data_IF_975693046227
#
_entry.id   IF_975693046227
#
_cell.length_a   1.000
_cell.length_b   1.000
_cell.length_c   1.000
_cell.angle_alpha   90.00
_cell.angle_beta   90.00
_cell.angle_gamma   90.00
#
_symmetry.space_group_name_H-M   'P 1'
#
loop_
_entity.id
_entity.type
_entity.pdbx_description
1 polymer ?
#
# COMPACT_ATOMS: atom_id res chain seq x y z
N UNK A 1 12.29 -16.96 5.46
CA UNK A 1 12.24 -16.41 6.76
C UNK A 1 11.07 -15.72 7.67
N UNK A 2 11.03 -15.35 8.81
CA UNK A 2 10.14 -14.41 9.27
C UNK A 2 10.32 -13.28 9.93
N UNK A 3 9.24 -12.30 10.12
CA UNK A 3 9.76 -11.19 10.10
C UNK A 3 8.66 -10.64 10.90
N UNK A 4 8.51 -9.75 11.89
CA UNK A 4 7.76 -8.98 12.59
C UNK A 4 7.47 -7.62 12.34
N UNK A 5 6.10 -7.00 11.69
CA UNK A 5 5.65 -6.01 11.39
C UNK A 5 5.12 -5.12 12.78
N UNK A 6 5.69 -3.95 12.77
CA UNK A 6 5.03 -3.16 14.13
C UNK A 6 4.44 -1.84 13.82
N UNK A 7 3.18 -1.82 14.01
CA UNK A 7 2.55 -0.71 13.64
C UNK A 7 2.39 0.35 14.65
N UNK A 8 3.14 1.63 14.85
CA UNK A 8 2.89 2.42 15.79
C UNK A 8 2.22 3.54 15.30
N UNK A 9 1.72 4.52 16.61
CA UNK A 9 1.46 6.16 16.59
C UNK A 9 2.19 6.67 16.35
N UNK A 10 2.59 8.02 16.42
CA UNK A 10 3.37 9.23 15.63
C UNK A 10 4.34 9.34 17.22
N UNK A 11 3.67 8.68 18.25
CA UNK A 11 4.20 8.72 19.36
C UNK A 11 5.18 7.99 19.92
N UNK A 12 5.48 6.69 18.90
CA UNK A 12 6.07 5.42 19.02
C UNK A 12 5.68 4.19 19.64
N UNK A 13 4.46 4.43 20.58
CA UNK A 13 3.35 3.53 20.71
C UNK A 13 3.23 2.56 19.77
N UNK A 14 3.01 1.05 20.65
CA UNK A 14 2.83 -0.31 19.65
C UNK A 14 1.14 -0.15 19.89
N UNK A 15 0.97 -0.25 19.03
CA UNK A 15 -0.35 -0.33 18.48
C UNK A 15 -1.12 -1.67 17.60
N UNK A 16 -0.37 -2.37 16.96
CA UNK A 16 -0.45 -3.60 16.45
C UNK A 16 0.59 -4.19 16.23
N UNK A 17 1.60 -5.75 16.25
CA UNK A 17 2.41 -6.70 15.86
C UNK A 17 2.11 -7.47 15.22
N UNK A 18 2.41 -8.11 13.79
CA UNK A 18 2.01 -9.15 13.34
C UNK A 18 3.75 -9.39 12.90
N UNK A 19 3.15 -11.16 12.92
CA UNK A 19 4.57 -12.45 12.54
C UNK A 19 3.43 -12.63 11.31
N UNK A 20 4.34 -12.32 10.54
CA UNK A 20 4.81 -12.87 8.56
C UNK A 20 5.75 -13.65 8.43
N UNK A 21 5.54 -14.84 7.33
CA UNK A 21 6.94 -15.09 6.57
C UNK A 21 6.40 -14.83 4.78
N UNK A 22 5.33 -14.08 4.78
CA UNK A 22 5.21 -13.27 3.87
C UNK A 22 6.17 -12.22 3.07
N UNK A 23 6.39 -12.00 2.06
CA UNK A 23 6.99 -10.62 1.39
C UNK A 23 6.21 -9.31 1.55
N UNK A 24 4.48 -9.12 1.95
CA UNK A 24 3.77 -8.67 2.04
C UNK A 24 2.74 -8.32 3.11
N UNK A 25 2.19 -7.52 3.96
CA UNK A 25 1.14 -7.51 4.63
C UNK A 25 0.19 -6.55 4.63
N UNK A 26 -1.15 -7.18 4.51
CA UNK A 26 -2.36 -6.05 4.07
C UNK A 26 -2.69 -5.09 5.72
N UNK A 27 -2.38 -4.07 5.71
CA UNK A 27 -3.35 -2.92 6.65
C UNK A 27 -4.52 -2.64 6.54
N UNK A 28 -5.30 -3.04 7.11
CA UNK A 28 -6.83 -2.75 7.40
C UNK A 28 -7.28 -1.53 8.69
N UNK A 29 -7.41 -0.47 7.77
CA UNK A 29 -7.66 0.89 9.10
C UNK A 29 -8.95 0.47 10.03
N UNK A 30 -9.79 -1.03 9.39
CA UNK A 30 -10.90 -0.99 9.97
C UNK A 30 -10.58 -1.89 11.06
N UNK A 31 -9.51 -2.57 11.83
CA UNK A 31 -9.00 -2.83 13.04
C UNK A 31 -8.87 -1.64 14.19
N UNK A 32 -10.00 -2.32 15.13
CA UNK A 32 -10.31 -1.30 15.73
C UNK A 32 -8.87 -0.66 16.45
N UNK A 33 -7.80 -1.42 16.89
CA UNK A 33 -6.60 -1.26 17.20
C UNK A 33 -5.90 -0.06 17.00
N UNK A 34 -5.86 0.37 15.08
CA UNK A 34 -6.13 1.37 14.47
C UNK A 34 -6.57 1.82 13.80
N UNK A 35 -7.62 1.97 13.93
CA UNK A 35 -9.14 2.60 13.07
C UNK A 35 -8.79 4.00 13.99
N UNK A 36 -8.77 4.54 14.72
CA UNK A 36 -8.59 5.85 15.44
C UNK A 36 -7.41 6.60 15.27
N UNK A 37 -6.24 5.28 14.47
CA UNK A 37 -4.87 6.39 14.24
C UNK A 37 -4.89 7.23 12.75
N UNK A 38 -4.57 8.19 12.29
CA UNK A 38 -4.63 9.37 11.12
C UNK A 38 -3.15 8.86 10.33
N UNK A 39 -2.37 8.55 11.55
CA UNK A 39 -1.34 8.11 10.24
C UNK A 39 -0.51 6.86 11.36
N UNK A 40 0.54 5.92 10.88
CA UNK A 40 1.05 4.74 11.49
C UNK A 40 2.63 4.93 11.12
N UNK A 41 3.56 4.54 12.17
CA UNK A 41 4.87 4.85 11.34
C UNK A 41 4.82 2.82 11.39
N UNK A 42 5.34 2.58 10.72
CA UNK A 42 5.92 0.93 9.58
C UNK A 42 6.74 0.29 9.96
N UNK A 43 7.15 -0.38 11.19
CA UNK A 43 8.63 -0.77 10.83
C UNK A 43 8.40 -2.45 11.06
N UNK A 44 9.71 -2.94 10.13
CA UNK A 44 9.87 -4.52 9.93
C UNK A 44 11.00 -5.00 10.33
N UNK A 45 11.18 -5.89 11.01
CA UNK A 45 12.12 -6.40 11.59
C UNK A 45 12.12 -7.72 11.89
N UNK A 46 13.13 -8.83 11.29
CA UNK A 46 14.04 -10.31 11.27
C UNK A 46 13.35 -10.94 12.36
N UNK A 47 12.54 -11.59 12.87
CA UNK A 47 12.15 -12.92 14.04
C UNK A 47 13.94 -13.06 14.41
N UNK A 48 14.15 -13.17 15.66
CA UNK A 48 15.61 -13.77 15.85
C UNK A 48 16.49 -12.69 15.67
N UNK A 49 16.99 -12.02 14.78
CA UNK A 49 17.92 -11.33 14.30
C UNK A 49 17.17 -9.55 15.02
N UNK A 50 17.97 -9.21 16.32
CA UNK A 50 17.75 -7.74 16.68
C UNK A 50 18.46 -6.91 16.14
N UNK A 51 19.51 -6.75 15.39
CA UNK A 51 19.87 -5.94 14.36
C UNK A 51 19.40 -5.61 12.65
N UNK A 52 18.31 -6.35 12.38
CA UNK A 52 17.95 -6.50 11.16
C UNK A 52 16.74 -5.55 11.28
N UNK A 53 16.45 -4.30 11.43
CA UNK A 53 15.05 -3.79 11.57
C UNK A 53 15.34 -2.74 10.28
N UNK A 54 14.26 -2.64 9.92
CA UNK A 54 13.82 -1.32 9.09
C UNK A 54 14.05 0.47 9.57
N UNK A 55 14.09 1.26 9.38
CA UNK A 55 13.69 2.60 9.78
C UNK A 55 12.18 2.72 9.73
N UNK A 56 11.52 3.29 10.12
CA UNK A 56 10.25 3.72 10.64
C UNK A 56 9.60 3.96 9.77
N UNK A 57 8.94 3.49 8.35
CA UNK A 57 7.71 4.61 7.65
C UNK A 57 6.58 5.07 7.63
N UNK A 58 6.55 6.37 7.05
CA UNK A 58 5.06 6.80 7.62
C UNK A 58 3.88 6.43 6.74
N UNK A 59 2.93 5.50 7.01
CA UNK A 59 1.40 5.61 6.77
C UNK A 59 0.84 6.68 7.22
N UNK A 60 -0.23 7.35 6.55
CA UNK A 60 -1.04 8.37 6.56
C UNK A 60 -2.08 8.12 6.05
N UNK A 61 -3.55 8.43 6.29
CA UNK A 61 -4.64 8.50 6.26
C UNK A 61 -5.30 9.78 5.28
N UNK A 62 -5.56 9.28 4.35
CA UNK A 62 -6.13 10.52 3.98
C UNK A 62 -7.08 10.65 5.05
N UNK A 63 -7.38 12.63 5.05
CA UNK A 63 -8.39 13.15 5.96
C UNK A 63 -9.71 13.01 4.95
N UNK A 64 -10.73 13.26 5.63
CA UNK A 64 -12.09 13.09 5.14
C UNK A 64 -12.64 14.39 4.11
N UNK A 65 -11.96 15.24 4.27
CA UNK A 65 -12.27 15.94 2.81
C UNK A 65 -11.28 15.87 1.76
N UNK A 66 -9.95 15.10 1.73
CA UNK A 66 -9.10 14.78 1.11
C UNK A 66 -9.72 13.58 0.42
N UNK A 67 -10.28 12.38 1.00
CA UNK A 67 -10.77 11.24 0.62
C UNK A 67 -12.37 11.62 -0.66
N UNK A 68 -12.65 12.74 0.14
CA UNK A 68 -13.86 13.24 -0.78
C UNK A 68 -13.80 14.06 -2.24
N UNK A 69 -12.74 14.07 -2.22
CA UNK A 69 -11.70 15.15 -3.39
C UNK A 69 -11.42 13.64 -4.18
N UNK A 70 -10.61 13.00 -3.67
CA UNK A 70 -10.92 11.60 -4.58
C UNK A 70 -11.59 11.01 -4.98
N UNK A 71 -12.61 10.56 -4.08
CA UNK A 71 -14.38 9.87 -4.53
C UNK A 71 -14.56 10.37 -5.68
N UNK A 72 -14.21 11.79 -5.27
CA UNK A 72 -15.23 12.60 -6.84
C UNK A 72 -14.74 12.53 -7.94
N UNK A 73 -13.12 12.17 -8.23
CA UNK A 73 -12.20 12.53 -9.06
C UNK A 73 -12.66 10.64 -9.78
N UNK A 74 -12.62 9.56 -9.16
CA UNK A 74 -12.97 8.40 -9.64
C UNK A 74 -14.13 8.19 -10.08
N UNK A 75 -14.92 8.89 -9.17
CA UNK A 75 -16.22 8.79 -9.85
C UNK A 75 -16.70 9.60 -11.52
N UNK A 76 -15.10 10.52 -11.71
CA UNK A 76 -15.44 11.25 -13.19
C UNK A 76 -14.70 10.43 -14.10
N UNK A 77 -13.73 9.58 -13.37
CA UNK A 77 -13.30 8.35 -14.37
C UNK A 77 -13.99 7.72 -15.26
N UNK A 78 -13.53 7.07 -16.16
CA UNK A 78 -14.24 6.09 -17.12
C UNK A 78 -14.87 4.90 -16.45
N UNK A 79 -15.50 4.06 -16.35
CA UNK A 79 -15.96 3.15 -15.80
C UNK A 79 -14.99 1.96 -15.86
N UNK A 80 -14.01 1.88 -16.69
CA UNK A 80 -12.90 0.58 -16.78
C UNK A 80 -11.95 0.89 -14.91
N UNK A 81 -12.13 2.22 -14.63
CA UNK A 81 -11.33 2.36 -13.07
C UNK A 81 -12.45 1.76 -12.44
N UNK A 82 -13.98 1.08 -12.10
CA UNK A 82 -14.42 0.46 -11.56
C UNK A 82 -14.68 -0.71 -11.88
N UNK A 83 -14.11 -1.31 -12.80
CA UNK A 83 -14.40 -2.73 -13.27
C UNK A 83 -13.21 -3.68 -12.14
N UNK A 84 -13.91 -4.56 -11.33
CA UNK A 84 -13.79 -5.09 -10.38
C UNK A 84 -12.50 -6.60 -11.71
N UNK A 85 -11.90 -6.22 -12.55
CA UNK A 85 -11.29 -6.99 -13.52
C UNK A 85 -9.68 -7.05 -12.81
N UNK A 86 -8.33 -7.31 -14.16
CA UNK A 86 -7.33 -7.55 -13.53
C UNK A 86 -7.38 -6.17 -14.69
N UNK A 87 -7.67 -5.55 -15.70
CA UNK A 87 -7.46 -3.75 -16.53
C UNK A 87 -8.17 -3.08 -15.52
N UNK A 88 -9.07 -3.37 -15.00
CA UNK A 88 -9.80 -2.16 -14.05
C UNK A 88 -9.18 -2.12 -12.89
N UNK A 89 -8.02 -2.65 -12.67
CA UNK A 89 -7.38 -2.56 -11.16
C UNK A 89 -6.03 -2.14 -12.20
N UNK A 90 -5.37 -2.02 -13.02
CA UNK A 90 -4.29 -1.44 -13.46
C UNK A 90 -4.82 0.09 -13.88
N UNK A 91 -5.81 -0.04 -14.42
CA UNK A 91 -6.25 1.34 -14.54
C UNK A 91 -6.59 2.23 -13.15
N UNK A 92 -6.87 1.51 -12.28
CA UNK A 92 -6.91 2.03 -10.67
C UNK A 92 -5.51 2.14 -9.99
N UNK A 93 -4.93 1.70 -10.55
CA UNK A 93 -3.36 1.64 -10.10
C UNK A 93 -2.45 3.41 -10.68
N UNK A 94 -3.03 3.44 -12.37
CA UNK A 94 -2.24 4.47 -12.63
C UNK A 94 -2.96 5.83 -12.18
N UNK A 95 -4.60 5.58 -12.21
CA UNK A 95 -5.38 6.89 -11.37
C UNK A 95 -4.48 7.06 -9.87
N UNK A 96 -3.86 6.58 -8.89
CA UNK A 96 -3.87 6.40 -7.54
C UNK A 96 -2.57 6.98 -7.63
N UNK A 97 -1.39 6.52 -9.00
CA UNK A 97 -0.40 7.05 -9.08
C UNK A 97 0.13 8.49 -9.67
N UNK A 98 -0.90 8.81 -10.45
CA UNK A 98 -1.13 10.64 -10.85
C UNK A 98 -1.72 11.14 -9.79
N UNK A 99 -2.39 10.83 -8.53
CA UNK A 99 -3.37 11.69 -6.96
C UNK A 99 -1.60 10.96 -6.14
N UNK A 100 -0.42 10.78 -6.49
CA UNK A 100 0.41 10.58 -5.47
C UNK A 100 -0.25 9.57 -4.03
N UNK A 101 -0.90 8.67 -4.64
CA UNK A 101 -1.61 8.16 -3.50
C UNK A 101 -0.65 6.58 -3.94
N UNK A 102 0.50 6.77 -3.53
CA UNK A 102 1.46 5.51 -4.01
C UNK A 102 1.40 4.09 -3.36
N UNK A 103 0.54 3.97 -2.03
CA UNK A 103 0.41 2.48 -0.99
C UNK A 103 -0.80 2.13 -1.90
N UNK A 104 -1.53 2.95 -2.51
CA UNK A 104 -2.92 2.61 -2.52
C UNK A 104 -2.72 1.94 -4.48
N UNK A 105 -1.68 2.95 -5.04
CA UNK A 105 -0.85 2.66 -6.34
C UNK A 105 -0.61 1.01 -6.37
N UNK A 106 0.25 1.27 -5.38
CA UNK A 106 1.03 -0.16 -5.69
C UNK A 106 0.14 -1.62 -5.22
N UNK A 107 -0.43 -0.97 -4.11
CA UNK A 107 -1.71 -2.64 -3.62
C UNK A 107 -2.93 -2.69 -5.14
N UNK A 108 -2.84 -1.89 -5.47
CA UNK A 108 -3.99 -1.97 -7.23
C UNK A 108 -2.81 -2.80 -7.98
N UNK A 109 -1.54 -2.45 -8.50
CA UNK A 109 -1.09 -3.00 -9.21
C UNK A 109 -0.61 -4.85 -8.83
N UNK A 110 -0.48 -4.88 -7.64
CA UNK A 110 -0.26 -6.41 -6.99
C UNK A 110 -1.62 -6.75 -7.69
N UNK A 111 -2.68 -6.81 -6.88
CA UNK A 111 -3.85 -7.16 -7.31
C UNK A 111 -4.40 -7.55 -8.99
N UNK A 112 -3.51 -6.48 -9.90
CA UNK A 112 -4.23 -6.73 -11.14
C UNK A 112 -3.10 -7.75 -11.70
N UNK A 113 -1.86 -7.64 -11.28
CA UNK A 113 -0.87 -9.04 -11.63
C UNK A 113 -1.76 -10.36 -10.84
N UNK A 114 -2.22 -10.57 -9.66
CA UNK A 114 -2.66 -11.19 -9.03
C UNK A 114 -3.81 -12.31 -9.64
N UNK A 115 -4.62 -11.33 -10.74
CA UNK A 115 -5.84 -11.00 -11.23
C UNK A 115 -5.42 -11.84 -12.56
N UNK A 116 -4.40 -11.39 -13.34
CA UNK A 116 -3.86 -11.43 -14.46
C UNK A 116 -2.37 -11.18 -14.73
N UNK A 117 -1.25 -12.49 -14.42
CA UNK A 117 -0.05 -12.33 -14.63
C UNK A 117 0.62 -12.32 -15.69
N UNK A 118 0.54 -10.84 -16.80
CA UNK A 118 1.02 -10.91 -17.97
C UNK A 118 2.23 -10.02 -17.68
N UNK A 119 3.04 -10.55 -19.02
CA UNK A 119 4.20 -9.11 -19.26
C UNK A 119 4.08 -7.80 -19.04
N UNK A 120 3.19 -7.30 -19.69
CA UNK A 120 2.42 -6.39 -19.54
C UNK A 120 1.82 -5.53 -18.47
N UNK A 121 1.80 -6.07 -17.73
CA UNK A 121 1.60 -5.86 -16.11
C UNK A 121 2.45 -5.83 -15.21
N UNK A 122 3.61 -6.75 -15.22
CA UNK A 122 4.50 -6.75 -14.68
C UNK A 122 5.81 -5.42 -15.34
N UNK A 123 5.69 -5.00 -16.52
CA UNK A 123 5.88 -3.88 -16.69
C UNK A 123 5.78 -2.57 -16.51
N UNK A 124 4.09 -2.61 -16.44
CA UNK A 124 4.06 -1.15 -16.36
C UNK A 124 4.15 -1.14 -14.63
N UNK A 125 4.25 -2.07 -13.45
CA UNK A 125 4.27 -2.10 -12.38
C UNK A 125 5.79 -1.95 -11.78
N UNK A 126 6.59 -2.56 -12.51
CA UNK A 126 8.21 -1.94 -12.42
C UNK A 126 8.54 -0.84 -13.04
N UNK A 127 7.49 -0.44 -13.85
CA UNK A 127 7.46 0.87 -14.77
C UNK A 127 7.38 2.22 -13.30
N UNK A 128 6.49 1.60 -12.54
CA UNK A 128 5.52 2.53 -11.35
C UNK A 128 7.06 2.42 -10.00
N UNK A 129 7.51 1.61 -9.83
CA UNK A 129 8.70 0.92 -8.89
C UNK A 129 9.95 1.85 -9.03
N UNK A 130 10.29 1.91 -10.11
CA UNK A 130 11.85 2.87 -10.77
C UNK A 130 11.00 4.25 -10.73
N UNK A 131 9.83 4.53 -11.42
CA UNK A 131 9.51 6.05 -11.60
C UNK A 131 9.61 6.63 -9.94
N UNK A 132 8.94 6.21 -8.69
CA UNK A 132 9.11 6.17 -7.49
C UNK A 132 10.00 5.96 -6.76
N UNK A 133 11.02 5.84 -7.05
CA UNK A 133 12.19 4.83 -6.41
C UNK A 133 12.19 3.98 -5.03
N UNK A 134 11.58 3.14 -5.77
CA UNK A 134 11.04 1.75 -4.77
C UNK A 134 11.68 0.73 -5.69
N UNK A 135 12.17 0.64 -6.78
CA UNK A 135 12.93 -0.55 -6.68
C UNK A 135 14.64 -0.01 -6.79
N UNK A 136 15.01 -0.99 -6.25
CA UNK A 136 16.72 -0.91 -5.92
C UNK A 136 16.99 -1.51 -6.88
N UNK A 137 17.22 -1.09 -8.41
CA UNK A 137 18.44 -1.50 -9.79
C UNK A 137 19.20 -0.56 -9.41
#
# INVERSE_FOLDING_TARGET
>A
MLYNVTLKDLFDEELLKIETSANSIDVDWRNPKIANADALLVEVQIKGNGNSKSPPNLVKKLSTKARAVIDKLITAEPSIIKEENARGKLARAVFYEEHHLLIDALTAYEYAISLADTPEYRAAYKAFLVKNKMDDE
#
